data_IF_916143368627
#
_entry.id   IF_916143368627
#
_cell.length_a   1.000
_cell.length_b   1.000
_cell.length_c   1.000
_cell.angle_alpha   90.00
_cell.angle_beta   90.00
_cell.angle_gamma   90.00
#
_symmetry.space_group_name_H-M   'P 1'
#
loop_
_entity.id
_entity.type
_entity.pdbx_description
1 polymer ?
#
# COMPACT_ATOMS: atom_id res chain seq x y z
N UNK A 1 -19.67 4.05 48.73
CA UNK A 1 -18.87 4.82 47.53
C UNK A 1 -17.54 4.34 47.46
N UNK A 2 -17.01 3.85 46.36
CA UNK A 2 -17.61 3.56 44.84
C UNK A 2 -16.78 2.75 44.87
N UNK A 3 -17.35 0.98 44.68
CA UNK A 3 -15.78 -0.05 43.38
C UNK A 3 -16.25 0.35 41.68
N UNK A 4 -16.68 1.97 41.75
CA UNK A 4 -16.67 2.44 40.43
C UNK A 4 -15.89 3.10 40.05
N UNK A 5 -14.58 3.39 40.36
CA UNK A 5 -13.82 4.11 39.91
C UNK A 5 -12.73 3.79 39.06
N UNK A 6 -12.22 1.96 39.40
CA UNK A 6 -11.07 1.54 38.83
C UNK A 6 -11.51 0.27 37.60
N UNK A 7 -12.99 0.11 37.45
CA UNK A 7 -13.17 -0.32 35.90
C UNK A 7 -13.20 0.15 35.27
N UNK A 8 -12.71 1.85 34.89
CA UNK A 8 -12.40 2.40 33.69
C UNK A 8 -10.64 1.80 33.26
N UNK A 9 -9.99 0.63 32.65
CA UNK A 9 -9.44 -0.02 32.02
C UNK A 9 -10.23 -0.10 30.34
N UNK A 10 -10.52 0.74 29.44
CA UNK A 10 -10.54 0.63 28.11
C UNK A 10 -11.22 -0.87 27.95
N UNK A 11 -12.37 -1.21 27.81
CA UNK A 11 -13.29 -2.16 26.81
C UNK A 11 -12.58 -1.97 25.81
N UNK A 12 -11.32 -2.29 25.09
CA UNK A 12 -11.13 -2.63 23.84
C UNK A 12 -11.93 -3.29 23.22
N UNK A 13 -13.33 -2.40 22.74
CA UNK A 13 -14.09 -3.13 21.55
C UNK A 13 -13.50 -3.86 20.78
N UNK A 14 -14.15 -5.34 20.66
CA UNK A 14 -13.46 -6.10 19.95
C UNK A 14 -13.74 -5.74 18.68
N UNK A 15 -12.51 -5.87 17.33
CA UNK A 15 -13.41 -5.10 16.21
C UNK A 15 -14.04 -5.91 15.91
N UNK A 16 -15.00 -5.58 14.92
CA UNK A 16 -16.39 -6.10 14.23
C UNK A 16 -15.62 -7.48 13.13
N UNK A 17 -16.44 -8.24 12.97
CA UNK A 17 -16.07 -8.91 11.44
C UNK A 17 -15.94 -8.52 10.53
N UNK A 18 -16.65 -7.25 10.28
CA UNK A 18 -16.55 -6.10 8.98
C UNK A 18 -15.38 -5.56 8.91
N UNK A 19 -14.82 -5.02 10.37
CA UNK A 19 -13.72 -4.60 10.38
C UNK A 19 -12.28 -5.34 10.35
N UNK A 20 -12.23 -6.62 10.46
CA UNK A 20 -11.12 -7.43 9.86
C UNK A 20 -11.69 -8.30 8.66
N UNK A 21 -12.22 -7.90 8.12
CA UNK A 21 -12.48 -8.41 6.97
C UNK A 21 -12.01 -7.03 5.73
N UNK A 22 -12.19 -5.70 6.14
CA UNK A 22 -12.20 -4.84 5.63
C UNK A 22 -10.24 -4.48 5.73
N UNK A 23 -9.38 -4.94 7.09
CA UNK A 23 -8.26 -5.05 6.83
C UNK A 23 -7.82 -5.99 6.34
N UNK A 24 -8.26 -7.26 6.38
CA UNK A 24 -7.26 -8.27 5.58
C UNK A 24 -7.36 -7.73 4.34
N UNK A 25 -8.80 -7.12 3.46
CA UNK A 25 -8.45 -6.61 2.33
C UNK A 25 -7.31 -5.65 1.53
N UNK A 26 -7.35 -4.87 3.08
CA UNK A 26 -6.18 -3.73 2.47
C UNK A 26 -5.07 -4.12 2.83
N UNK A 27 -4.21 -5.21 3.28
CA UNK A 27 -3.42 -6.07 3.46
C UNK A 27 -3.44 -7.04 2.08
N UNK A 28 -4.11 -7.33 1.78
CA UNK A 28 -4.51 -8.24 0.49
C UNK A 28 -3.73 -7.59 -1.12
N UNK A 29 -4.69 -6.17 -0.98
CA UNK A 29 -4.14 -5.04 -1.72
C UNK A 29 -3.02 -5.03 -1.98
N UNK A 30 -2.41 -4.11 -0.75
CA UNK A 30 -1.03 -3.37 -0.74
C UNK A 30 -0.18 -4.90 -1.01
N UNK A 31 -0.44 -6.25 -0.68
CA UNK A 31 0.33 -7.40 -0.89
C UNK A 31 0.65 -7.83 -2.44
N UNK A 32 -0.74 -7.45 -3.28
CA UNK A 32 -1.07 -7.41 -4.41
C UNK A 32 0.11 -6.20 -5.58
N UNK A 33 -0.27 -5.14 -5.18
CA UNK A 33 0.37 -3.84 -5.48
C UNK A 33 1.88 -3.91 -5.49
N UNK A 34 2.68 -4.52 -4.42
CA UNK A 34 3.89 -4.65 -4.20
C UNK A 34 4.65 -5.75 -5.10
N UNK A 35 4.20 -7.31 -5.20
CA UNK A 35 3.97 -7.87 -6.39
C UNK A 35 3.83 -7.58 -7.83
N UNK A 36 3.05 -6.85 -8.17
CA UNK A 36 3.37 -6.33 -9.38
C UNK A 36 4.19 -5.03 -9.31
N UNK A 37 4.60 -4.78 -8.44
CA UNK A 37 5.57 -3.05 -8.88
C UNK A 37 7.16 -4.20 -9.48
N UNK A 38 7.53 -5.14 -8.30
CA UNK A 38 8.00 -5.97 -8.86
C UNK A 38 8.30 -6.55 -9.89
N UNK A 39 7.08 -7.38 -10.33
CA UNK A 39 7.11 -8.12 -11.65
C UNK A 39 7.70 -6.83 -12.85
N UNK A 40 6.49 -5.76 -12.82
CA UNK A 40 7.09 -4.72 -14.10
C UNK A 40 8.78 -4.19 -13.93
N UNK A 41 8.96 -3.97 -12.73
CA UNK A 41 10.30 -3.32 -12.64
C UNK A 41 11.42 -4.75 -13.16
N UNK A 42 11.03 -5.70 -12.80
CA UNK A 42 12.10 -7.01 -13.16
C UNK A 42 11.85 -7.18 -14.96
N UNK A 43 10.70 -7.09 -15.59
CA UNK A 43 10.40 -6.77 -17.03
C UNK A 43 11.03 -5.66 -17.81
N UNK A 44 11.01 -4.27 -16.93
CA UNK A 44 11.35 -3.24 -17.97
C UNK A 44 13.17 -3.46 -17.66
N UNK A 45 14.00 -4.49 -17.19
CA UNK A 45 15.10 -4.56 -17.20
C UNK A 45 15.66 -6.14 -18.31
N UNK A 46 14.57 -6.17 -18.88
CA UNK A 46 14.31 -7.52 -19.97
C UNK A 46 14.56 -6.88 -21.18
N UNK A 47 14.64 -7.80 -22.37
CA UNK A 47 14.27 -7.17 -23.59
C UNK A 47 13.04 -6.91 -24.11
N UNK A 48 13.41 -5.62 -25.09
CA UNK A 48 12.38 -4.15 -25.39
C UNK A 48 11.51 -5.19 -26.00
N UNK A 49 11.56 -6.65 -26.86
CA UNK A 49 10.02 -7.09 -26.81
C UNK A 49 9.18 -7.17 -25.59
N UNK A 50 9.44 -7.26 -24.92
CA UNK A 50 8.63 -7.63 -23.23
C UNK A 50 7.97 -6.35 -23.37
N UNK A 51 8.23 -4.70 -24.06
CA UNK A 51 7.06 -4.13 -23.99
C UNK A 51 5.73 -3.87 -24.22
N UNK A 52 5.29 -4.89 -24.92
CA UNK A 52 3.35 -5.18 -24.87
C UNK A 52 3.22 -5.52 -23.64
N UNK A 53 3.98 -6.66 -22.87
CA UNK A 53 3.35 -7.49 -21.57
C UNK A 53 3.95 -6.18 -20.69
N UNK A 54 4.61 -5.40 -20.41
CA UNK A 54 5.04 -4.45 -19.44
C UNK A 54 3.74 -3.49 -19.23
N UNK A 55 3.38 -2.90 -20.64
CA UNK A 55 2.27 -1.78 -20.93
C UNK A 55 0.92 -2.76 -20.41
N UNK A 56 0.39 -3.97 -20.44
CA UNK A 56 -0.65 -4.64 -19.81
C UNK A 56 -0.47 -4.68 -18.32
N UNK A 57 0.86 -5.40 -18.02
CA UNK A 57 0.86 -5.02 -16.55
C UNK A 57 0.54 -3.59 -15.77
N UNK A 58 1.25 -3.00 -16.32
CA UNK A 58 1.18 -1.16 -15.92
C UNK A 58 -0.01 -1.02 -15.54
N UNK A 59 -0.98 -1.22 -16.75
CA UNK A 59 -2.46 -0.75 -16.77
C UNK A 59 -3.14 -1.86 -15.84
N UNK A 60 -3.00 -2.96 -15.34
CA UNK A 60 -3.28 -3.67 -14.38
C UNK A 60 -3.29 -3.31 -12.96
N UNK A 61 -1.41 -2.23 -13.30
CA UNK A 61 -1.44 -1.68 -11.93
C UNK A 61 -1.97 -0.80 -11.68
N UNK A 62 -1.89 0.12 -12.32
CA UNK A 62 -2.89 1.52 -12.41
C UNK A 62 -4.27 1.00 -12.23
N UNK A 63 -4.63 0.36 -12.46
CA UNK A 63 -6.03 -0.19 -12.26
C UNK A 63 -6.50 -0.72 -10.57
N UNK A 64 -5.25 -1.18 -10.41
CA UNK A 64 -5.43 -1.62 -8.62
C UNK A 64 -5.34 -0.47 -7.74
N UNK A 65 -3.63 0.12 -8.08
CA UNK A 65 -3.89 1.40 -7.68
C UNK A 65 -4.82 2.44 -7.69
N UNK A 66 -5.81 2.68 -8.19
CA UNK A 66 -6.72 3.25 -8.58
C UNK A 66 -7.76 2.88 -7.39
N UNK A 67 -8.01 1.47 -7.68
CA UNK A 67 -9.17 1.00 -6.67
C UNK A 67 -8.70 1.24 -5.30
N UNK A 68 -7.68 0.63 -4.72
CA UNK A 68 -6.99 0.90 -3.51
C UNK A 68 -7.14 2.24 -3.04
N UNK A 69 -6.76 3.34 -4.06
CA UNK A 69 -7.06 4.50 -3.24
C UNK A 69 -8.34 4.91 -2.79
N UNK A 70 -9.19 4.58 -4.02
CA UNK A 70 -11.20 4.85 -3.44
C UNK A 70 -11.52 4.22 -2.56
N UNK A 71 -10.44 3.33 -2.13
CA UNK A 71 -11.23 2.49 -0.55
C UNK A 71 -10.84 3.04 0.24
N UNK A 72 -9.45 3.62 0.21
CA UNK A 72 -8.31 4.58 1.39
C UNK A 72 -9.24 6.22 1.24
N UNK A 73 -10.01 6.31 0.48
CA UNK A 73 -10.22 7.79 0.95
C UNK A 73 -11.77 7.50 1.16
N UNK A 74 -12.50 6.37 1.07
CA UNK A 74 -14.07 5.86 1.79
C UNK A 74 -13.45 5.22 3.35
N UNK A 75 -12.65 4.53 3.18
CA UNK A 75 -12.08 4.12 4.96
C UNK A 75 -11.21 4.67 5.18
N UNK A 76 -11.34 5.75 5.80
CA UNK A 76 -10.64 7.12 7.25
C UNK A 76 -9.21 6.28 7.23
N UNK A 77 -8.17 6.92 6.61
CA UNK A 77 -6.60 6.53 6.47
C UNK A 77 -5.68 5.96 7.08
N UNK A 78 -6.25 4.67 7.15
CA UNK A 78 -6.04 3.67 8.86
C UNK A 78 -4.63 3.46 9.09
N UNK A 79 -3.78 4.07 8.36
CA UNK A 79 -2.63 3.61 8.62
C UNK A 79 -2.25 5.19 9.27
N UNK A 80 -2.42 6.71 9.06
CA UNK A 80 -2.32 7.26 9.96
C UNK A 80 -3.04 7.30 11.10
N UNK A 81 -3.82 6.71 11.43
CA UNK A 81 -4.66 6.20 12.97
C UNK A 81 -3.59 4.52 13.54
N UNK A 82 -2.68 4.21 12.60
CA UNK A 82 -2.36 3.01 13.05
C UNK A 82 -0.37 3.60 13.59
N UNK A 83 -0.46 4.77 12.92
CA UNK A 83 0.79 5.49 13.26
C UNK A 83 0.95 6.31 14.62
N UNK A 84 -0.29 7.21 14.75
CA UNK A 84 -0.64 7.80 16.08
C UNK A 84 0.16 7.69 17.42
N UNK A 85 0.26 6.45 17.37
CA UNK A 85 0.77 5.60 19.18
C UNK A 85 2.24 5.34 19.01
N UNK A 86 3.06 5.54 17.28
CA UNK A 86 4.26 5.24 17.37
C UNK A 86 4.85 5.94 16.77
N UNK A 87 4.72 7.63 16.07
CA UNK A 87 5.47 8.25 16.20
C UNK A 87 5.30 10.09 16.37
N UNK A 88 6.18 10.63 16.20
CA UNK A 88 5.87 11.79 16.76
C UNK A 88 5.10 12.55 15.36
N UNK A 89 4.48 13.42 15.92
CA UNK A 89 3.59 14.51 14.87
C UNK A 89 4.70 15.16 14.03
N UNK A 90 5.98 15.35 14.38
CA UNK A 90 6.49 15.96 12.39
C UNK A 90 7.02 14.38 12.11
N UNK A 91 7.08 13.22 12.40
CA UNK A 91 7.30 12.43 11.69
C UNK A 91 6.42 11.90 10.80
N UNK A 92 4.76 11.72 11.67
CA UNK A 92 3.92 11.57 10.59
C UNK A 92 3.42 12.78 9.66
N UNK A 93 3.91 13.89 9.84
CA UNK A 93 3.83 15.05 8.77
C UNK A 93 4.87 14.90 7.66
N UNK A 94 6.14 14.65 8.52
CA UNK A 94 7.11 14.11 7.08
C UNK A 94 6.53 12.73 6.16
N UNK A 95 6.00 11.73 6.59
CA UNK A 95 5.77 10.76 5.77
C UNK A 95 4.19 11.44 4.83
N UNK A 96 3.09 11.70 5.57
CA UNK A 96 2.51 12.51 4.78
C UNK A 96 2.94 13.26 3.38
N UNK A 97 3.76 14.02 3.47
CA UNK A 97 4.15 14.74 2.52
C UNK A 97 5.37 13.93 1.65
N UNK A 98 5.78 12.61 1.93
CA UNK A 98 6.68 11.57 1.09
C UNK A 98 5.43 10.93 0.56
N UNK A 99 4.59 10.60 1.02
CA UNK A 99 3.03 9.92 0.10
C UNK A 99 2.63 10.80 -1.10
N UNK A 100 2.64 12.55 -0.43
CA UNK A 100 2.29 13.37 -1.76
C UNK A 100 2.68 13.11 -3.45
N UNK A 101 3.91 13.43 -2.58
CA UNK A 101 5.13 13.09 -3.64
C UNK A 101 4.93 12.17 -4.39
N UNK A 102 4.98 10.66 -3.60
CA UNK A 102 4.83 9.57 -4.39
C UNK A 102 3.44 9.50 -5.19
N UNK A 103 2.21 10.07 -5.12
CA UNK A 103 1.35 10.28 -5.67
C UNK A 103 1.31 10.95 -6.65
N UNK A 104 1.85 12.23 -6.36
CA UNK A 104 2.16 13.11 -7.67
C UNK A 104 3.17 12.15 -9.05
N UNK A 105 4.33 11.57 -8.27
CA UNK A 105 5.00 11.30 -9.03
C UNK A 105 4.61 9.99 -9.92
N UNK A 106 3.74 9.40 -9.18
CA UNK A 106 2.78 7.84 -9.94
C UNK A 106 2.30 8.57 -11.01
N UNK A 107 1.39 9.88 -11.03
CA UNK A 107 0.06 10.28 -12.07
C UNK A 107 1.16 10.95 -13.38
N UNK A 108 2.36 11.28 -13.18
CA UNK A 108 3.50 12.03 -14.04
C UNK A 108 3.57 10.51 -14.97
N UNK A 109 4.02 9.48 -13.83
CA UNK A 109 4.70 8.47 -14.68
C UNK A 109 3.61 7.50 -15.14
N UNK A 110 2.22 7.25 -15.03
CA UNK A 110 1.59 6.61 -15.52
C UNK A 110 0.82 7.53 -16.89
N UNK A 111 0.76 9.03 -16.76
CA UNK A 111 0.58 9.39 -17.54
C UNK A 111 1.37 9.76 -18.71
N UNK A 112 2.63 9.37 -18.37
CA UNK A 112 3.43 9.04 -19.47
C UNK A 112 3.85 7.95 -20.18
N UNK A 113 3.59 6.58 -19.70
CA UNK A 113 3.56 5.30 -20.07
C UNK A 113 2.40 4.49 -20.44
N UNK A 114 1.40 5.00 -20.23
CA UNK A 114 0.14 4.50 -20.15
C UNK A 114 -0.71 4.54 -21.62
N UNK A 115 -1.41 4.29 -22.90
CA UNK A 115 -1.42 2.76 -22.31
C UNK A 115 -0.35 1.96 -23.02
N UNK A 116 0.68 2.86 -23.79
CA UNK A 116 1.63 1.96 -24.43
C UNK A 116 3.19 2.48 -24.17
N UNK A 117 4.15 1.42 -23.69
CA UNK A 117 5.39 1.79 -23.97
C UNK A 117 6.06 1.35 -25.05
N UNK A 118 6.28 2.00 -25.97
CA UNK A 118 7.23 2.27 -27.36
C UNK A 118 8.03 1.22 -26.82
N UNK A 119 8.99 0.07 -28.27
CA UNK A 119 10.09 -0.44 -27.74
C UNK A 119 11.11 0.45 -28.29
N UNK A 120 11.11 1.62 -28.86
CA UNK A 120 11.71 3.05 -29.06
C UNK A 120 12.26 3.76 -27.87
N UNK A 121 11.14 3.59 -27.05
CA UNK A 121 11.55 4.11 -25.16
C UNK A 121 11.74 2.95 -24.16
N UNK A 122 11.88 1.84 -24.63
CA UNK A 122 11.83 0.88 -24.14
C UNK A 122 13.44 1.65 -22.40
N UNK A 123 14.41 1.37 -22.66
CA UNK A 123 15.49 2.80 -22.24
C UNK A 123 15.16 3.23 -21.20
N UNK A 124 14.69 3.98 -21.92
CA UNK A 124 13.91 5.40 -20.84
C UNK A 124 12.60 5.01 -19.72
N UNK A 125 11.72 3.98 -20.26
CA UNK A 125 10.59 3.57 -19.19
C UNK A 125 11.50 2.73 -18.73
N UNK A 126 13.04 1.71 -18.53
CA UNK A 126 13.39 0.77 -17.17
C UNK A 126 14.54 1.38 -16.40
N UNK A 127 14.63 2.85 -16.56
CA UNK A 127 15.14 3.69 -15.78
C UNK A 127 14.43 4.19 -14.59
N UNK A 128 13.39 4.48 -15.07
CA UNK A 128 12.01 5.11 -14.67
C UNK A 128 11.42 4.02 -13.73
N UNK A 129 10.83 3.24 -14.52
CA UNK A 129 9.92 2.27 -13.68
C UNK A 129 10.82 1.92 -12.41
N UNK A 130 12.20 1.08 -12.21
CA UNK A 130 13.26 1.06 -11.52
C UNK A 130 12.68 1.87 -10.27
N UNK A 131 12.90 3.06 -10.62
CA UNK A 131 12.82 4.41 -9.34
C UNK A 131 11.43 4.41 -8.84
N UNK A 132 10.69 3.90 -10.03
CA UNK A 132 9.40 4.59 -9.36
C UNK A 132 8.27 3.41 -8.28
N UNK A 133 8.73 2.08 -9.33
CA UNK A 133 8.14 0.65 -8.85
C UNK A 133 8.95 0.56 -7.14
N UNK A 134 10.22 0.96 -7.41
CA UNK A 134 10.65 0.48 -5.75
C UNK A 134 10.30 1.41 -4.63
N UNK A 135 10.04 2.71 -5.07
CA UNK A 135 9.34 3.68 -4.37
C UNK A 135 8.08 3.04 -3.58
N UNK A 136 6.70 2.94 -4.89
CA UNK A 136 5.65 2.30 -4.67
C UNK A 136 5.68 1.38 -3.72
N UNK A 137 6.68 0.13 -4.24
CA UNK A 137 6.57 -1.41 -3.69
C UNK A 137 6.94 -0.83 -1.80
N UNK A 138 8.18 -0.38 -2.22
CA UNK A 138 8.12 0.19 -0.92
C UNK A 138 7.02 0.70 0.19
N UNK A 139 6.64 1.79 -0.10
CA UNK A 139 5.48 2.48 0.46
C UNK A 139 4.59 1.34 0.85
N UNK A 140 3.57 0.92 -0.06
CA UNK A 140 2.68 -0.55 0.31
C UNK A 140 3.07 -1.69 1.20
N UNK A 141 4.58 -1.87 1.23
CA UNK A 141 5.35 -2.81 2.15
C UNK A 141 5.22 -2.09 3.61
N UNK A 142 5.67 -0.67 3.67
CA UNK A 142 5.85 -0.43 5.10
C UNK A 142 4.14 -0.10 5.53
N UNK A 143 3.51 0.35 4.62
CA UNK A 143 2.13 0.69 4.91
C UNK A 143 1.08 -0.59 5.63
N UNK A 144 1.65 -1.66 5.00
CA UNK A 144 1.18 -3.33 5.21
C UNK A 144 1.95 -3.73 6.64
N UNK A 145 3.39 -3.19 6.78
CA UNK A 145 3.76 -3.34 8.46
C UNK A 145 3.24 -2.97 9.26
N UNK A 146 2.78 -1.37 9.42
CA UNK A 146 2.13 -0.94 10.44
C UNK A 146 0.78 -1.16 10.78
N UNK A 147 0.57 -1.81 9.51
CA UNK A 147 -1.15 -2.07 9.62
C UNK A 147 -1.24 -3.56 10.46
N UNK A 148 -0.09 -4.59 10.14
CA UNK A 148 -0.20 -5.36 10.40
C UNK A 148 -0.12 -5.60 12.18
N UNK A 149 1.42 -4.48 12.20
CA UNK A 149 1.50 -4.16 13.95
C UNK A 149 0.37 -3.73 14.68
N UNK A 150 -0.60 -3.02 13.90
CA UNK A 150 -1.71 -2.39 14.50
C UNK A 150 -2.74 -3.32 14.82
N UNK A 151 -3.21 -3.83 13.80
CA UNK A 151 -4.37 -5.58 13.76
C UNK A 151 -3.80 -6.08 14.56
N UNK A 152 -2.62 -6.80 14.94
CA UNK A 152 -2.62 -8.00 16.07
C UNK A 152 -2.24 -7.28 17.80
N UNK A 153 -2.11 -6.08 17.83
CA UNK A 153 -2.64 -5.29 19.16
C UNK A 153 -3.74 -5.58 19.22
N UNK A 154 -5.08 -4.82 18.58
CA UNK A 154 -6.09 -4.79 18.43
C UNK A 154 -6.91 -5.96 18.56
N UNK A 155 -5.88 -6.92 18.11
CA UNK A 155 -6.67 -8.54 18.21
C UNK A 155 -7.63 -9.02 16.96
N UNK A 156 -7.49 -7.71 16.02
CA UNK A 156 -8.33 -7.66 14.25
C UNK A 156 -7.32 -9.38 13.58
N UNK A 157 -6.05 -9.43 13.81
CA UNK A 157 -5.35 -10.85 13.41
C UNK A 157 -5.01 -11.45 14.57
N UNK A 158 -4.97 -12.72 14.62
CA UNK A 158 -4.58 -13.72 15.72
C UNK A 158 -3.11 -14.21 15.29
N UNK A 159 -2.15 -14.23 16.06
CA UNK A 159 -0.91 -14.55 15.58
C UNK A 159 -0.72 -15.75 15.88
N UNK A 160 -0.37 -16.60 14.76
CA UNK A 160 -0.19 -17.70 14.21
C UNK A 160 -1.54 -18.53 13.50
N UNK A 161 -2.41 -17.59 13.00
CA UNK A 161 -3.26 -16.93 11.81
C UNK A 161 -2.39 -17.77 10.65
N UNK A 162 -2.45 -19.27 9.98
CA UNK A 162 -1.09 -18.99 8.44
C UNK A 162 -2.41 -18.57 7.48
N UNK A 163 -1.27 -17.66 6.75
CA UNK A 163 -1.85 -16.88 5.51
C UNK A 163 -1.83 -18.30 4.47
N UNK A 164 -3.57 -18.69 4.23
CA UNK A 164 -3.15 -19.73 3.69
C UNK A 164 -2.75 -18.88 2.35
N UNK A 165 -1.73 -19.23 1.26
CA UNK A 165 -1.82 -19.07 0.29
C UNK A 165 -3.00 -19.55 -0.74
#
# INVERSE_FOLDING_TARGET
MSEKVIRERAAVQAASDEDRANWARLIDDHTQIAAQCIEIAELSQGPREQSGLASRKLIELAIAVAKHLDVEDEVIDRTVIAMEPRFSPDTIAMMEEDLEILRSDWKVFIGRWLPVISQSEWDKFGVQAKSMLDRLSGQVTLETEILYDHALRDGVVRAGGAVLH
#
